data_IF_337584202052
#
_entry.id   IF_337584202052
#
_cell.length_a   1.000
_cell.length_b   1.000
_cell.length_c   1.000
_cell.angle_alpha   90.00
_cell.angle_beta   90.00
_cell.angle_gamma   90.00
#
_symmetry.space_group_name_H-M   'P 1'
#
loop_
_entity.id
_entity.type
_entity.pdbx_description
1 polymer ?
#
# COMPACT_ATOMS: atom_id res chain seq x y z
N UNK A 1 -33.49 -42.99 54.63
CA UNK A 1 -32.22 -42.32 53.79
C UNK A 1 -30.97 -43.10 54.39
N UNK A 2 -30.04 -42.96 53.60
CA UNK A 2 -28.73 -43.31 54.35
C UNK A 2 -28.28 -42.35 54.68
N UNK A 3 -27.39 -42.66 55.64
CA UNK A 3 -26.92 -41.36 56.27
C UNK A 3 -25.20 -41.21 55.76
N UNK A 4 -24.81 -40.04 55.68
CA UNK A 4 -24.26 -39.97 54.58
C UNK A 4 -22.48 -40.10 54.88
N UNK A 5 -22.30 -40.97 56.25
CA UNK A 5 -21.40 -41.21 56.92
C UNK A 5 -21.67 -43.14 56.28
N UNK A 6 -22.20 -43.55 56.17
CA UNK A 6 -23.30 -44.82 55.52
C UNK A 6 -22.36 -45.53 54.43
N UNK A 7 -22.37 -44.02 53.33
CA UNK A 7 -21.44 -44.38 52.21
C UNK A 7 -20.47 -43.93 52.29
N UNK A 8 -19.17 -45.08 52.42
CA UNK A 8 -18.19 -44.71 52.60
C UNK A 8 -17.49 -45.05 51.40
N UNK A 9 -16.07 -44.75 51.11
CA UNK A 9 -15.11 -45.61 50.00
C UNK A 9 -14.76 -46.85 49.94
N UNK A 10 -15.42 -47.88 50.60
CA UNK A 10 -15.26 -49.32 50.74
C UNK A 10 -16.37 -49.80 50.07
N UNK A 11 -17.51 -49.40 50.04
CA UNK A 11 -18.48 -49.53 49.60
C UNK A 11 -19.14 -48.89 47.91
N UNK A 12 -17.70 -47.79 47.35
CA UNK A 12 -18.04 -47.84 46.12
C UNK A 12 -16.43 -48.31 45.99
N UNK A 13 -16.69 -48.99 44.87
CA UNK A 13 -15.86 -49.78 44.30
C UNK A 13 -14.92 -48.64 42.83
N UNK A 14 -14.03 -48.83 43.01
CA UNK A 14 -13.24 -47.82 41.71
C UNK A 14 -14.21 -48.08 40.29
N UNK A 15 -13.81 -46.95 39.69
CA UNK A 15 -14.19 -46.53 38.92
C UNK A 15 -16.16 -47.21 38.76
N UNK A 16 -16.82 -46.97 39.48
CA UNK A 16 -18.11 -47.44 39.94
C UNK A 16 -19.32 -46.49 39.80
N UNK A 17 -18.74 -44.82 39.93
CA UNK A 17 -19.58 -43.68 39.44
C UNK A 17 -19.03 -43.19 38.22
N UNK A 18 -19.77 -43.63 37.46
CA UNK A 18 -18.97 -43.04 35.99
C UNK A 18 -20.15 -42.06 35.02
N UNK A 19 -20.68 -42.31 33.76
CA UNK A 19 -21.84 -41.25 33.21
C UNK A 19 -23.06 -41.73 33.44
N UNK A 20 -23.20 -43.09 33.97
CA UNK A 20 -24.34 -43.45 34.15
C UNK A 20 -24.92 -42.83 35.72
N UNK A 21 -23.93 -42.85 36.52
CA UNK A 21 -24.27 -41.98 38.00
C UNK A 21 -23.96 -40.87 38.16
N UNK A 22 -23.54 -40.02 37.35
CA UNK A 22 -23.51 -38.31 36.75
C UNK A 22 -24.10 -37.88 35.80
N UNK A 23 -25.56 -37.54 36.60
CA UNK A 23 -26.25 -37.41 35.57
C UNK A 23 -25.68 -35.79 35.17
N UNK A 24 -26.64 -35.99 33.67
CA UNK A 24 -25.89 -34.27 32.85
C UNK A 24 -26.34 -32.85 33.23
N UNK A 25 -25.07 -32.25 33.63
CA UNK A 25 -24.70 -30.91 34.49
C UNK A 25 -24.95 -31.40 35.88
N UNK A 26 -24.71 -32.40 36.17
CA UNK A 26 -24.00 -33.11 37.67
C UNK A 26 -23.07 -32.00 37.97
N UNK A 27 -22.07 -31.81 36.85
CA UNK A 27 -20.96 -31.04 37.04
C UNK A 27 -20.97 -29.45 36.56
N UNK A 28 -21.50 -28.83 37.19
CA UNK A 28 -21.19 -27.50 37.08
C UNK A 28 -20.49 -26.74 36.72
N UNK A 29 -20.21 -25.51 36.44
CA UNK A 29 -18.94 -24.32 36.40
C UNK A 29 -18.68 -24.49 38.24
N UNK A 30 -19.45 -24.42 39.03
CA UNK A 30 -18.74 -24.14 40.45
C UNK A 30 -17.93 -25.71 40.65
N UNK A 31 -18.40 -26.69 40.36
CA UNK A 31 -17.32 -28.02 40.82
C UNK A 31 -16.03 -28.01 39.72
N UNK A 32 -16.09 -27.00 38.49
CA UNK A 32 -14.87 -27.10 37.77
C UNK A 32 -14.09 -25.63 38.19
N UNK A 33 -15.13 -25.00 38.56
CA UNK A 33 -14.57 -22.72 38.78
C UNK A 33 -13.10 -22.78 40.02
N UNK A 34 -12.37 -24.44 40.44
CA UNK A 34 -10.81 -24.11 41.17
C UNK A 34 -9.67 -23.95 39.93
N UNK A 35 -10.40 -23.48 39.39
CA UNK A 35 -8.75 -23.03 38.22
C UNK A 35 -8.32 -21.76 38.62
N UNK A 36 -6.83 -22.02 38.91
CA UNK A 36 -5.91 -20.84 39.01
C UNK A 36 -6.45 -19.13 37.99
N UNK A 37 -6.26 -18.08 38.76
CA UNK A 37 -6.63 -16.93 37.67
C UNK A 37 -5.85 -17.07 36.99
N UNK A 38 -6.15 -16.29 35.94
CA UNK A 38 -5.68 -15.96 34.48
C UNK A 38 -5.00 -17.78 34.22
N UNK A 39 -5.49 -18.74 34.41
CA UNK A 39 -5.20 -19.95 33.73
C UNK A 39 -6.67 -20.72 32.60
N UNK A 40 -6.26 -21.27 31.92
CA UNK A 40 -6.93 -22.16 30.82
C UNK A 40 -6.91 -23.40 31.32
N UNK A 41 -8.13 -24.36 31.37
CA UNK A 41 -7.69 -25.68 31.46
C UNK A 41 -7.30 -26.44 30.08
N UNK A 42 -6.42 -26.93 29.82
CA UNK A 42 -5.75 -27.93 28.77
C UNK A 42 -4.86 -28.52 29.07
N UNK A 43 -4.80 -29.72 27.95
CA UNK A 43 -4.25 -31.16 28.61
C UNK A 43 -2.62 -30.59 27.95
N UNK A 44 -2.02 -30.07 28.60
CA UNK A 44 -0.12 -29.50 28.74
C UNK A 44 0.43 -30.87 28.53
N UNK A 45 0.07 -31.85 27.32
CA UNK A 45 0.95 -33.29 27.17
C UNK A 45 1.07 -34.04 26.10
N UNK A 46 1.67 -34.58 25.79
CA UNK A 46 1.48 -35.63 24.10
C UNK A 46 1.05 -36.33 24.02
N UNK A 47 0.54 -37.08 25.53
CA UNK A 47 0.10 -38.46 26.05
C UNK A 47 -1.69 -37.87 26.44
N UNK A 48 -2.61 -39.30 26.18
CA UNK A 48 -3.57 -38.94 26.84
C UNK A 48 -3.34 -39.27 28.38
N UNK A 49 -4.40 -38.38 28.64
CA UNK A 49 -4.52 -37.98 30.51
C UNK A 49 -5.57 -36.86 30.43
N UNK A 50 -5.18 -36.77 32.22
CA UNK A 50 -6.22 -35.84 32.45
C UNK A 50 -6.45 -34.15 31.96
N UNK A 51 -7.35 -33.45 32.10
CA UNK A 51 -7.01 -32.03 32.24
C UNK A 51 -5.97 -31.31 32.90
N UNK A 52 -5.35 -30.34 32.61
CA UNK A 52 -4.06 -29.58 33.48
C UNK A 52 -4.54 -28.09 33.51
N UNK A 53 -4.36 -26.82 34.34
CA UNK A 53 -4.29 -25.90 33.98
C UNK A 53 -3.04 -24.95 33.03
N UNK A 54 -2.82 -24.47 32.14
CA UNK A 54 -1.97 -23.88 31.70
C UNK A 54 -2.29 -22.09 31.94
N UNK A 55 -1.37 -21.22 32.63
CA UNK A 55 -1.29 -19.97 33.07
C UNK A 55 -0.78 -19.22 31.84
N UNK A 56 -1.65 -18.14 31.53
CA UNK A 56 -1.47 -17.08 30.92
C UNK A 56 -1.02 -16.03 31.29
N UNK A 57 0.43 -15.42 31.42
CA UNK A 57 0.77 -14.51 31.83
C UNK A 57 0.35 -12.76 30.95
N UNK A 58 0.73 -11.99 31.20
CA UNK A 58 0.41 -10.52 30.07
C UNK A 58 1.28 -10.79 29.02
N UNK A 59 0.30 -10.11 28.07
CA UNK A 59 0.85 -10.52 26.41
C UNK A 59 1.34 -12.25 25.96
N UNK A 60 0.19 -13.14 26.42
CA UNK A 60 0.85 -14.28 26.03
C UNK A 60 -0.65 -14.55 25.17
N UNK A 61 -0.85 -15.80 24.16
CA UNK A 61 -1.37 -16.58 23.74
C UNK A 61 -0.93 -17.74 23.83
N UNK A 62 -2.51 -18.72 23.88
CA UNK A 62 -1.93 -20.40 24.73
C UNK A 62 -1.57 -20.63 22.69
N UNK A 63 -0.54 -21.44 21.86
CA UNK A 63 0.20 -22.17 21.25
C UNK A 63 -0.24 -23.08 21.55
N UNK A 64 -0.32 -24.39 20.86
CA UNK A 64 -0.23 -25.81 20.49
C UNK A 64 1.32 -26.11 19.76
N UNK A 65 2.02 -26.49 20.81
CA UNK A 65 3.12 -26.63 20.21
C UNK A 65 3.58 -28.63 19.93
N UNK A 66 2.97 -29.26 19.93
CA UNK A 66 2.77 -30.53 19.42
C UNK A 66 3.22 -31.28 20.82
N UNK A 67 4.15 -31.08 21.69
CA UNK A 67 4.26 -31.14 23.16
C UNK A 67 2.95 -31.03 24.15
N UNK A 68 1.88 -30.34 23.55
CA UNK A 68 0.88 -29.88 24.72
C UNK A 68 0.46 -28.44 24.39
N UNK A 69 0.33 -27.66 25.32
CA UNK A 69 0.50 -25.94 25.26
C UNK A 69 1.14 -25.50 25.77
N UNK A 70 2.15 -24.58 25.17
CA UNK A 70 2.85 -23.15 25.63
C UNK A 70 2.39 -22.20 25.45
N UNK A 71 1.62 -21.40 26.67
CA UNK A 71 1.76 -20.10 26.52
C UNK A 71 3.14 -18.74 26.05
N UNK A 72 3.02 -18.18 25.11
CA UNK A 72 3.66 -17.56 24.63
C UNK A 72 3.42 -16.30 24.16
N UNK A 73 4.65 -14.64 24.17
CA UNK A 73 3.76 -13.90 23.81
C UNK A 73 4.53 -13.99 21.94
N UNK A 74 3.19 -13.11 21.46
CA UNK A 74 3.21 -12.96 20.18
C UNK A 74 4.53 -11.62 19.96
N UNK A 75 5.87 -12.20 19.02
CA UNK A 75 7.08 -11.72 19.50
C UNK A 75 7.95 -11.20 18.15
N UNK A 76 8.91 -10.77 18.33
CA UNK A 76 10.02 -10.31 17.08
C UNK A 76 8.90 -9.34 16.22
N UNK A 77 8.24 -9.79 14.62
CA UNK A 77 8.19 -8.92 13.75
C UNK A 77 6.34 -8.28 14.07
N UNK A 78 5.75 -8.83 15.00
CA UNK A 78 4.68 -8.38 15.82
C UNK A 78 4.91 -8.72 17.01
N UNK A 79 3.99 -8.06 17.45
CA UNK A 79 3.66 -7.62 19.09
C UNK A 79 2.04 -7.28 19.71
N UNK A 80 1.96 -7.99 20.75
CA UNK A 80 0.58 -8.09 20.83
C UNK A 80 0.38 -7.15 22.47
N UNK A 81 -0.48 -6.38 23.23
CA UNK A 81 -0.45 -5.45 23.91
C UNK A 81 -1.97 -6.46 24.86
N UNK A 82 -1.51 -5.86 26.22
CA UNK A 82 -3.17 -6.71 27.06
C UNK A 82 -4.46 -5.88 26.74
N UNK A 83 -4.38 -4.82 25.83
CA UNK A 83 -5.46 -4.65 25.41
C UNK A 83 -6.08 -5.44 23.93
N UNK A 84 -5.28 -6.69 23.07
CA UNK A 84 -5.55 -7.07 22.58
C UNK A 84 -4.86 -6.25 20.91
N UNK A 85 -4.43 -5.55 20.82
CA UNK A 85 -4.02 -4.78 19.87
C UNK A 85 -2.79 -5.71 19.37
N UNK A 86 -2.87 -6.47 18.29
CA UNK A 86 -1.72 -6.41 17.89
C UNK A 86 -0.95 -5.49 16.71
N UNK A 87 0.47 -5.35 16.81
CA UNK A 87 0.80 -4.35 16.49
C UNK A 87 2.27 -5.16 15.62
N UNK A 88 3.03 -4.44 14.38
CA UNK A 88 3.26 -5.10 13.20
C UNK A 88 4.76 -3.58 13.27
N UNK A 89 6.23 -4.76 13.64
CA UNK A 89 6.89 -3.35 13.30
C UNK A 89 7.30 -2.77 12.29
N UNK A 90 7.91 -1.96 12.38
CA UNK A 90 8.84 -1.01 11.28
C UNK A 90 9.24 -1.89 10.32
N UNK A 91 9.64 -2.16 8.80
CA UNK A 91 10.15 -3.04 8.36
C UNK A 91 10.20 -4.36 8.64
N UNK A 92 9.00 -5.02 9.31
CA UNK A 92 8.95 -6.34 9.61
C UNK A 92 8.59 -7.30 8.85
N UNK A 93 7.70 -6.54 7.21
CA UNK A 93 7.12 -7.36 6.38
C UNK A 93 8.47 -7.36 5.47
N UNK A 94 9.37 -8.19 5.40
CA UNK A 94 10.24 -8.68 4.60
C UNK A 94 9.64 -9.67 3.76
N UNK A 95 9.50 -8.94 2.34
CA UNK A 95 8.87 -9.87 1.41
C UNK A 95 8.80 -9.08 0.44
N UNK A 96 9.22 -8.34 -0.32
CA UNK A 96 9.71 -7.04 -1.30
C UNK A 96 9.47 -7.77 -2.73
N UNK A 97 8.72 -8.80 -2.60
CA UNK A 97 8.03 -9.34 -4.11
C UNK A 97 7.01 -8.44 -4.45
N UNK A 98 6.62 -6.77 -3.90
CA UNK A 98 5.98 -5.90 -4.30
C UNK A 98 6.67 -4.73 -4.69
N UNK A 99 7.83 -5.10 -4.66
CA UNK A 99 9.12 -3.96 -4.80
C UNK A 99 10.32 -4.15 -5.43
N UNK A 100 10.36 -5.42 -5.70
CA UNK A 100 11.82 -6.10 -6.08
C UNK A 100 12.07 -7.30 -7.06
N UNK A 101 10.28 -7.62 -7.93
CA UNK A 101 10.32 -8.14 -8.91
C UNK A 101 10.08 -7.22 -9.73
N UNK A 102 11.30 -7.31 -10.69
CA UNK A 102 10.73 -6.64 -12.02
C UNK A 102 9.38 -5.92 -12.96
N UNK A 103 9.76 -4.59 -12.70
CA UNK A 103 8.26 -3.67 -12.97
C UNK A 103 7.86 -4.53 -14.37
N UNK A 104 6.51 -4.34 -14.35
CA UNK A 104 5.94 -4.94 -15.35
C UNK A 104 5.33 -3.48 -16.04
N UNK A 105 5.36 -3.41 -17.27
CA UNK A 105 4.97 -1.86 -17.91
C UNK A 105 3.55 -1.27 -17.34
N UNK A 106 2.67 -1.95 -16.35
CA UNK A 106 1.77 -1.54 -15.72
C UNK A 106 1.78 -1.29 -14.27
N UNK A 107 2.81 -1.51 -13.55
CA UNK A 107 3.01 -1.17 -12.25
C UNK A 107 3.10 0.13 -11.82
N UNK A 108 2.41 0.43 -10.34
CA UNK A 108 2.64 1.49 -9.56
C UNK A 108 3.96 1.70 -8.50
N UNK A 109 4.33 2.94 -8.37
CA UNK A 109 5.27 2.90 -7.57
C UNK A 109 4.67 3.08 -6.30
N UNK A 110 5.38 3.05 -4.91
CA UNK A 110 4.47 3.31 -3.97
C UNK A 110 5.21 4.81 -3.45
N UNK A 111 4.62 5.63 -2.86
CA UNK A 111 5.32 7.05 -2.46
C UNK A 111 4.90 7.14 -1.47
N UNK A 112 5.83 7.72 -0.33
CA UNK A 112 5.12 8.29 0.66
C UNK A 112 5.03 9.59 0.97
N UNK A 113 3.56 10.14 1.26
CA UNK A 113 3.03 11.29 0.94
C UNK A 113 3.10 11.40 2.61
N UNK A 114 4.54 12.80 2.72
CA UNK A 114 4.36 13.03 3.93
C UNK A 114 3.24 14.05 4.68
N UNK A 115 3.27 14.67 3.67
CA UNK A 115 1.75 16.12 4.06
C UNK A 115 0.44 14.82 4.49
N UNK A 116 -0.40 13.65 3.21
CA UNK A 116 -1.32 12.91 4.35
C UNK A 116 -0.46 11.75 4.72
N UNK A 117 0.67 12.02 5.43
CA UNK A 117 1.02 10.74 6.30
C UNK A 117 0.49 9.79 5.67
N UNK A 118 0.84 9.23 4.29
CA UNK A 118 0.31 8.25 3.96
C UNK A 118 0.58 7.55 2.66
N UNK A 119 1.26 5.74 2.46
CA UNK A 119 1.39 5.68 1.05
C UNK A 119 0.51 6.20 -0.03
N UNK A 120 1.07 6.31 -0.72
CA UNK A 120 0.41 6.63 -2.36
C UNK A 120 0.70 5.67 -3.23
N UNK A 121 -0.06 5.36 -4.47
CA UNK A 121 0.38 4.52 -5.74
C UNK A 121 0.32 5.75 -6.79
N UNK A 122 1.36 5.95 -7.32
CA UNK A 122 1.27 6.52 -8.72
C UNK A 122 1.93 5.30 -9.54
N UNK A 123 0.89 5.65 -10.48
CA UNK A 123 1.76 4.74 -12.05
C UNK A 123 2.69 5.12 -12.51
N UNK A 124 4.32 4.08 -12.91
CA UNK A 124 5.09 4.19 -13.34
C UNK A 124 4.70 5.27 -15.04
N UNK A 125 3.86 5.27 -15.14
CA UNK A 125 3.46 6.08 -16.54
C UNK A 125 3.66 7.40 -16.38
N UNK A 126 2.79 8.03 -15.02
CA UNK A 126 2.86 9.38 -14.20
C UNK A 126 4.61 10.00 -14.23
N UNK A 127 4.89 9.13 -13.79
CA UNK A 127 6.64 9.21 -13.56
C UNK A 127 7.61 9.59 -15.42
N UNK A 128 6.83 9.24 -15.70
CA UNK A 128 7.54 9.25 -17.35
C UNK A 128 7.16 10.52 -18.15
N UNK A 129 7.67 10.96 -19.09
CA UNK A 129 7.24 12.26 -20.43
C UNK A 129 6.33 10.98 -21.17
N UNK A 130 5.29 11.43 -21.17
CA UNK A 130 4.07 11.05 -21.86
C UNK A 130 4.45 12.10 -23.43
N UNK A 131 4.87 10.83 -24.37
CA UNK A 131 4.27 11.34 -25.72
C UNK A 131 2.90 10.95 -26.37
N UNK A 132 2.91 12.40 -26.98
CA UNK A 132 1.42 12.45 -27.47
C UNK A 132 1.61 13.17 -29.35
N UNK A 133 0.51 12.12 -29.82
CA UNK A 133 0.99 12.77 -31.19
C UNK A 133 -0.07 14.04 -31.81
N UNK A 134 0.44 15.24 -32.27
CA UNK A 134 -0.49 16.36 -32.72
C UNK A 134 -0.80 16.41 -33.98
N UNK A 135 -1.67 16.39 -34.45
CA UNK A 135 -2.49 16.22 -35.78
C UNK A 135 -2.80 17.86 -36.22
N UNK A 136 -3.29 18.43 -35.43
CA UNK A 136 -3.91 20.22 -35.10
C UNK A 136 -3.80 20.72 -33.94
N UNK A 137 -4.16 21.35 -33.94
CA UNK A 137 -4.29 22.35 -32.47
C UNK A 137 -4.83 22.08 -31.27
N UNK A 138 -3.70 21.88 -30.36
CA UNK A 138 -3.86 21.47 -29.02
C UNK A 138 -3.09 22.29 -28.11
N UNK A 139 -3.84 22.21 -26.80
CA UNK A 139 -3.66 22.78 -25.49
C UNK A 139 -2.59 21.83 -24.73
N UNK A 140 -0.81 22.14 -24.44
CA UNK A 140 -0.21 21.56 -24.29
C UNK A 140 -0.35 21.50 -22.74
N UNK A 141 -0.09 20.02 -21.58
CA UNK A 141 -0.32 19.90 -20.42
C UNK A 141 1.78 20.03 -19.96
N UNK A 142 1.42 20.41 -18.94
CA UNK A 142 2.84 20.47 -18.09
C UNK A 142 2.84 18.79 -17.95
N UNK A 143 4.58 18.71 -18.55
CA UNK A 143 5.41 17.11 -18.27
C UNK A 143 4.58 16.54 -19.65
N UNK A 144 3.66 16.55 -20.56
CA UNK A 144 3.59 15.66 -21.56
C UNK A 144 4.91 17.16 -22.90
N UNK A 145 4.57 15.85 -23.71
CA UNK A 145 5.75 15.77 -24.72
C UNK A 145 4.72 15.80 -26.30
N UNK A 146 5.00 16.20 -27.42
CA UNK A 146 4.46 16.40 -28.64
C UNK A 146 5.08 16.23 -29.53
N UNK A 147 4.71 15.19 -30.70
CA UNK A 147 4.76 14.50 -31.74
C UNK A 147 3.77 15.49 -32.76
N UNK A 148 4.39 16.51 -33.22
CA UNK A 148 3.81 17.13 -34.02
C UNK A 148 3.68 16.53 -35.65
N UNK A 149 3.07 16.45 -35.88
CA UNK A 149 2.52 15.97 -37.71
C UNK A 149 1.92 17.34 -38.67
N UNK A 150 2.98 18.39 -38.68
CA UNK A 150 1.67 19.30 -39.84
C UNK A 150 1.94 19.68 -41.12
N UNK A 151 1.56 18.09 -41.95
CA UNK A 151 1.59 17.78 -43.16
C UNK A 151 0.66 17.99 -43.54
N UNK A 152 -0.59 17.94 -42.62
CA UNK A 152 -1.97 18.43 -42.97
C UNK A 152 -2.70 19.92 -43.06
N UNK A 153 -1.44 20.54 -42.52
CA UNK A 153 -1.83 22.12 -42.43
C UNK A 153 -0.66 22.67 -41.29
N UNK A 154 -0.53 24.16 -41.07
CA UNK A 154 -0.17 24.56 -40.22
C UNK A 154 -1.15 24.87 -38.86
N UNK A 155 -0.59 24.64 -37.37
CA UNK A 155 -1.78 24.34 -36.54
C UNK A 155 -0.64 25.03 -35.69
N UNK A 156 -1.49 25.41 -33.94
CA UNK A 156 -0.75 25.88 -33.23
C UNK A 156 -0.72 24.64 -31.64
N UNK A 157 0.54 24.81 -31.09
CA UNK A 157 0.07 23.84 -29.89
C UNK A 157 0.64 24.89 -28.55
N UNK A 158 -0.75 25.62 -27.87
CA UNK A 158 -0.49 26.65 -27.28
C UNK A 158 -0.27 26.32 -25.89
N UNK A 159 0.87 26.52 -24.85
CA UNK A 159 1.29 26.24 -23.73
C UNK A 159 0.33 26.37 -22.74
N UNK A 160 0.69 26.13 -21.35
CA UNK A 160 -0.34 26.09 -20.29
C UNK A 160 -0.55 27.43 -20.34
N UNK A 161 -1.90 27.82 -19.90
CA UNK A 161 -2.39 28.95 -19.61
C UNK A 161 -1.73 29.50 -17.94
N UNK A 162 -2.08 28.94 -17.10
CA UNK A 162 -1.21 29.00 -15.52
C UNK A 162 -0.18 28.30 -15.38
N UNK A 163 0.81 28.29 -15.96
CA UNK A 163 2.26 27.62 -15.52
C UNK A 163 2.85 28.31 -14.82
N UNK A 164 3.13 27.07 -13.37
CA UNK A 164 4.46 27.48 -12.34
C UNK A 164 5.58 27.24 -12.31
N UNK A 165 6.55 27.73 -11.77
CA UNK A 165 8.07 27.48 -12.30
C UNK A 165 8.51 26.09 -12.02
N UNK A 166 9.33 25.75 -13.42
CA UNK A 166 9.88 24.30 -13.57
C UNK A 166 9.01 23.48 -14.09
N UNK A 167 7.63 23.89 -14.37
CA UNK A 167 6.57 23.19 -15.92
C UNK A 167 7.37 22.92 -16.95
N UNK A 168 7.26 21.83 -17.83
CA UNK A 168 8.28 21.88 -18.83
C UNK A 168 7.20 21.10 -20.34
N UNK A 169 7.52 21.95 -21.15
CA UNK A 169 6.99 21.08 -22.41
C UNK A 169 8.21 20.66 -23.21
N UNK A 170 7.70 19.84 -24.45
CA UNK A 170 8.51 19.75 -25.36
C UNK A 170 7.73 19.46 -26.78
N UNK A 171 8.15 20.03 -27.71
CA UNK A 171 7.64 19.54 -29.21
C UNK A 171 8.36 19.78 -30.24
N UNK A 172 8.27 18.58 -30.76
CA UNK A 172 8.98 17.73 -31.79
C UNK A 172 8.26 17.89 -32.99
N UNK A 173 9.12 18.61 -34.26
CA UNK A 173 7.97 18.24 -36.02
C UNK A 173 8.73 16.67 -36.42
N UNK A 174 7.48 16.20 -35.56
CA UNK A 174 7.65 14.41 -36.08
C UNK A 174 7.89 13.80 -37.48
N UNK A 175 7.19 14.17 -38.14
CA UNK A 175 6.51 14.36 -39.46
C UNK A 175 7.63 15.02 -40.63
N UNK A 176 8.55 15.99 -39.96
CA UNK A 176 9.42 17.12 -40.91
C UNK A 176 8.68 17.30 -41.51
N UNK A 177 7.38 18.79 -41.41
CA UNK A 177 6.79 19.38 -42.58
C UNK A 177 6.61 20.61 -42.43
N UNK A 178 7.31 20.84 -40.48
CA UNK A 178 7.11 22.41 -40.46
C UNK A 178 7.82 23.43 -41.36
N UNK A 179 8.77 23.11 -42.00
CA UNK A 179 9.44 23.96 -43.01
C UNK A 179 8.21 24.62 -44.33
N UNK A 180 7.25 23.71 -44.90
CA UNK A 180 6.18 23.73 -45.55
C UNK A 180 4.72 24.41 -44.75
N UNK A 181 4.19 23.85 -43.50
CA UNK A 181 3.04 23.80 -42.69
C UNK A 181 3.98 24.55 -41.37
N UNK A 182 4.05 25.37 -40.95
CA UNK A 182 4.33 25.75 -39.56
C UNK A 182 4.02 25.55 -38.43
N UNK A 183 4.75 25.23 -37.09
CA UNK A 183 4.12 24.52 -36.06
C UNK A 183 4.52 25.83 -35.04
N UNK A 184 3.14 26.91 -34.90
CA UNK A 184 2.77 27.62 -34.14
C UNK A 184 3.11 27.27 -32.42
N UNK A 185 3.93 27.53 -31.42
CA UNK A 185 3.96 27.63 -30.28
C UNK A 185 3.29 28.88 -29.70
N UNK A 186 1.95 28.81 -29.51
CA UNK A 186 1.05 29.48 -28.90
C UNK A 186 1.65 29.70 -27.05
N UNK A 187 1.63 31.00 -27.11
CA UNK A 187 1.77 31.70 -25.75
C UNK A 187 1.09 31.23 -23.99
N UNK A 188 -0.26 31.00 -24.49
CA UNK A 188 -0.65 30.46 -23.81
C UNK A 188 -1.15 31.54 -22.15
N UNK A 189 -0.89 32.90 -23.08
CA UNK A 189 -0.58 33.95 -22.43
C UNK A 189 0.80 34.47 -21.00
N UNK A 190 1.25 33.44 -21.05
CA UNK A 190 2.82 33.65 -20.74
C UNK A 190 3.51 34.18 -21.80
N UNK A 191 4.96 34.87 -21.37
CA UNK A 191 5.40 35.33 -22.58
C UNK A 191 6.70 34.18 -22.80
N UNK A 192 7.10 34.02 -24.15
CA UNK A 192 8.18 33.12 -24.51
C UNK A 192 9.30 33.78 -25.08
N UNK A 193 10.44 33.69 -24.52
CA UNK A 193 11.36 34.19 -24.15
C UNK A 193 11.99 35.39 -23.72
N UNK A 194 10.89 35.86 -22.55
CA UNK A 194 10.80 37.46 -22.51
C UNK A 194 9.95 38.03 -23.48
N UNK A 195 10.05 37.57 -24.16
CA UNK A 195 8.65 38.61 -25.22
C UNK A 195 7.37 38.07 -25.44
N UNK A 196 6.12 39.17 -25.41
CA UNK A 196 4.88 38.56 -25.65
C UNK A 196 4.39 38.26 -27.00
N UNK A 197 5.13 37.30 -27.80
CA UNK A 197 4.71 36.52 -28.98
C UNK A 197 5.02 35.54 -29.03
N UNK A 198 3.98 34.63 -29.67
CA UNK A 198 4.40 33.22 -30.21
C UNK A 198 5.67 32.85 -31.03
N UNK A 199 6.27 31.77 -31.04
CA UNK A 199 7.49 30.97 -31.48
C UNK A 199 7.08 30.19 -32.36
N UNK A 200 7.54 30.15 -33.58
CA UNK A 200 7.55 29.36 -34.58
C UNK A 200 8.56 28.34 -34.94
N UNK A 201 8.16 27.32 -34.90
CA UNK A 201 8.76 25.97 -35.66
C UNK A 201 8.21 25.80 -37.15
N UNK A 202 9.52 26.24 -37.62
CA UNK A 202 9.38 26.95 -39.14
C UNK A 202 11.06 25.51 -39.93
N UNK A 203 11.31 24.46 -39.08
CA UNK A 203 12.53 24.35 -40.02
C UNK A 203 12.07 22.31 -39.09
N UNK A 204 11.86 21.99 -40.52
CA UNK A 204 11.84 20.51 -40.51
C UNK A 204 12.82 19.98 -39.27
N UNK A 205 11.82 18.10 -38.77
CA UNK A 205 12.74 17.87 -37.95
C UNK A 205 13.23 18.98 -36.50
N UNK A 206 13.12 19.73 -36.54
CA UNK A 206 13.22 20.78 -35.32
C UNK A 206 12.33 20.13 -34.02
N UNK A 207 13.44 20.17 -33.17
CA UNK A 207 12.49 19.49 -31.33
C UNK A 207 13.19 21.09 -30.61
N UNK A 208 12.06 21.38 -29.93
CA UNK A 208 12.46 22.48 -28.64
C UNK A 208 12.09 21.43 -27.46
N UNK A 209 12.28 22.28 -26.20
CA UNK A 209 12.10 22.20 -24.79
C UNK A 209 12.27 23.35 -24.79
N UNK A 210 10.92 23.43 -23.69
CA UNK A 210 10.70 24.74 -22.89
C UNK A 210 10.55 24.90 -21.29
N UNK A 211 11.02 25.77 -20.37
CA UNK A 211 10.85 25.20 -18.81
C UNK A 211 10.28 27.01 -18.79
N UNK A 212 8.98 27.10 -17.96
CA UNK A 212 8.30 28.08 -16.90
C UNK A 212 9.54 28.71 -16.45
N UNK A 213 9.31 29.65 -16.14
CA UNK A 213 10.15 30.36 -14.68
C UNK A 213 9.59 31.51 -13.88
N UNK A 214 9.16 32.51 -14.33
CA UNK A 214 7.87 33.41 -13.93
C UNK A 214 7.58 34.23 -15.55
N UNK A 215 6.25 35.08 -15.24
CA UNK A 215 5.42 35.70 -15.77
C UNK A 215 6.15 36.59 -17.05
N UNK A 216 7.44 37.56 -16.25
CA UNK A 216 8.44 38.71 -16.94
C UNK A 216 9.18 37.88 -17.94
N UNK A 217 9.63 36.93 -17.52
CA UNK A 217 10.47 36.07 -18.43
C UNK A 217 9.66 34.53 -19.62
N UNK A 218 8.39 34.24 -19.24
CA UNK A 218 7.64 33.33 -19.23
C UNK A 218 8.64 31.48 -19.51
N UNK A 219 8.34 31.21 -21.10
CA UNK A 219 8.75 29.68 -21.33
C UNK A 219 10.24 30.33 -21.63
N UNK A 220 11.25 29.82 -21.26
CA UNK A 220 13.01 29.48 -21.76
C UNK A 220 13.38 28.55 -22.13
N UNK A 221 13.83 28.29 -23.46
CA UNK A 221 13.98 27.04 -23.95
C UNK A 221 15.32 26.44 -23.10
N UNK A 222 15.37 25.45 -22.85
CA UNK A 222 16.44 24.56 -22.29
C UNK A 222 16.94 23.49 -23.31
N UNK A 223 16.47 23.15 -24.71
CA UNK A 223 17.08 22.63 -25.81
C UNK A 223 16.43 23.02 -27.23
N UNK A 224 17.41 22.95 -28.49
CA UNK A 224 17.18 23.69 -29.48
C UNK A 224 18.08 23.16 -31.08
#
# INVERSE_FOLDING_TARGET
HIAIDQITNALMADDAIDSAEIADGAVDFVHIQDVAANSILGRNASSSGVLSEVALATTQILIGDGTGFTAAAISGNATMTNAGVLSIAAAAITGQSELAATTAVADMYLVYDASATALKKISARTLGQTWTAATGNVTAVTGDNYLCDSSGGAFAVTLPSSPVIGNMVRIVDGKGAAATNNITVGRGGENIQGAASDLVIATNRAAIGLVFYNSANGWVLVEN
#
